data_IF_939513299695
#
_entry.id   IF_939513299695
#
_cell.length_a   1.000
_cell.length_b   1.000
_cell.length_c   1.000
_cell.angle_alpha   90.00
_cell.angle_beta   90.00
_cell.angle_gamma   90.00
#
_symmetry.space_group_name_H-M   'P 1'
#
loop_
_entity.id
_entity.type
_entity.pdbx_description
1 polymer ?
#
# COMPACT_ATOMS: atom_id res chain seq x y z
N UNK A 1 -33.74 -8.81 22.51
CA UNK A 1 -33.76 -9.18 21.26
C UNK A 1 -32.77 -10.19 21.17
N UNK A 2 -32.44 -11.47 21.45
CA UNK A 2 -31.39 -12.35 21.38
C UNK A 2 -31.93 -13.16 19.64
N UNK A 3 -31.11 -12.64 18.91
CA UNK A 3 -31.11 -13.06 17.69
C UNK A 3 -29.60 -14.32 17.27
N UNK A 4 -29.95 -15.72 17.11
CA UNK A 4 -28.88 -16.80 18.02
C UNK A 4 -28.15 -16.49 16.67
N UNK A 5 -26.81 -16.84 17.73
CA UNK A 5 -25.32 -16.91 16.68
C UNK A 5 -25.00 -18.09 16.00
N UNK A 6 -25.97 -19.04 15.94
CA UNK A 6 -26.18 -20.56 15.19
C UNK A 6 -26.43 -20.78 13.89
N UNK A 7 -26.52 -19.41 13.13
CA UNK A 7 -27.36 -19.52 11.67
C UNK A 7 -26.24 -19.21 10.43
N UNK A 8 -25.11 -18.24 11.25
CA UNK A 8 -23.90 -17.98 10.18
C UNK A 8 -22.90 -18.72 10.13
N UNK A 9 -22.79 -20.06 11.16
CA UNK A 9 -21.70 -21.16 10.89
C UNK A 9 -22.63 -22.35 9.72
N UNK A 10 -23.58 -22.20 9.91
CA UNK A 10 -24.02 -23.21 9.22
C UNK A 10 -24.18 -23.10 7.23
N UNK A 11 -23.53 -21.92 7.05
CA UNK A 11 -23.61 -21.31 5.52
C UNK A 11 -21.87 -21.22 5.17
N UNK A 12 -20.85 -21.57 6.00
CA UNK A 12 -19.52 -21.56 5.75
C UNK A 12 -19.20 -22.78 5.34
N UNK A 13 -19.61 -23.87 6.10
CA UNK A 13 -19.32 -25.28 5.45
C UNK A 13 -19.66 -25.56 4.04
N UNK A 14 -21.06 -25.29 3.36
CA UNK A 14 -21.57 -25.66 2.01
C UNK A 14 -20.53 -25.19 0.89
N UNK A 15 -19.94 -24.24 0.97
CA UNK A 15 -18.94 -23.81 -0.03
C UNK A 15 -17.90 -24.89 0.04
N UNK A 16 -16.99 -25.63 1.00
CA UNK A 16 -15.97 -25.97 0.83
C UNK A 16 -15.91 -27.12 0.40
N UNK A 17 -17.05 -27.59 -0.02
CA UNK A 17 -17.61 -29.09 -0.95
C UNK A 17 -16.81 -28.85 -2.63
N UNK A 18 -16.90 -27.48 -3.20
CA UNK A 18 -16.74 -27.45 -4.24
C UNK A 18 -15.42 -27.47 -4.65
N UNK A 19 -14.13 -27.01 -3.70
CA UNK A 19 -12.75 -26.80 -4.15
C UNK A 19 -11.94 -28.16 -4.08
N UNK A 20 -12.61 -29.51 -3.57
CA UNK A 20 -12.15 -30.87 -3.50
C UNK A 20 -10.92 -30.84 -3.41
N UNK A 21 -10.89 -30.78 -1.44
CA UNK A 21 -9.66 -30.85 -0.70
C UNK A 21 -10.14 -32.07 -0.07
N UNK A 22 -8.96 -33.11 -1.14
CA UNK A 22 -8.60 -34.61 -0.45
C UNK A 22 -8.73 -34.99 0.72
N UNK A 23 -8.67 -35.66 1.21
CA UNK A 23 -8.22 -36.42 2.51
C UNK A 23 -7.59 -37.16 2.57
N UNK A 24 -6.00 -37.07 2.91
CA UNK A 24 -4.92 -38.00 2.75
C UNK A 24 -3.51 -37.06 3.02
N UNK A 25 -3.62 -36.50 4.03
CA UNK A 25 -2.30 -36.83 4.97
C UNK A 25 -2.90 -36.34 6.79
N UNK A 26 -3.29 -36.82 6.92
CA UNK A 26 -3.23 -37.18 8.64
C UNK A 26 -2.05 -38.40 8.50
N UNK A 27 -1.49 -37.87 9.95
CA UNK A 27 -0.60 -38.93 10.55
C UNK A 27 0.75 -38.62 10.43
N UNK A 28 1.12 -37.49 10.99
CA UNK A 28 2.46 -37.80 12.40
C UNK A 28 2.67 -36.91 13.16
N UNK A 29 2.16 -37.30 14.85
CA UNK A 29 2.52 -36.46 15.34
C UNK A 29 2.40 -35.16 15.93
N UNK A 30 1.61 -34.98 16.94
CA UNK A 30 1.88 -33.86 18.21
C UNK A 30 2.68 -32.83 17.96
N UNK A 31 2.19 -31.36 18.38
CA UNK A 31 2.87 -30.80 19.23
C UNK A 31 1.64 -29.20 19.17
N UNK A 32 1.02 -28.82 19.39
CA UNK A 32 0.29 -27.69 19.81
C UNK A 32 0.55 -27.04 18.67
N UNK A 33 -0.14 -26.23 17.50
CA UNK A 33 -0.66 -25.81 16.55
C UNK A 33 -0.46 -24.54 17.25
N UNK A 34 0.77 -23.73 17.21
CA UNK A 34 0.69 -22.49 17.68
C UNK A 34 0.68 -21.86 16.28
N UNK A 35 -0.46 -21.10 16.19
CA UNK A 35 -0.98 -20.51 14.96
C UNK A 35 0.18 -19.38 14.45
N UNK A 36 1.06 -19.79 13.59
CA UNK A 36 1.71 -18.59 12.96
C UNK A 36 1.47 -17.63 12.37
N UNK A 37 0.29 -17.13 12.23
CA UNK A 37 -0.44 -16.02 11.85
C UNK A 37 0.16 -14.72 11.89
N UNK A 38 0.81 -14.02 12.97
CA UNK A 38 1.29 -13.25 12.84
C UNK A 38 2.83 -12.42 12.33
N UNK A 39 3.28 -13.80 11.00
CA UNK A 39 4.45 -13.28 10.41
C UNK A 39 4.15 -12.97 8.89
N UNK A 40 2.75 -12.36 8.93
CA UNK A 40 2.78 -11.75 7.17
C UNK A 40 2.02 -10.53 7.99
N UNK A 41 1.83 -9.76 8.69
CA UNK A 41 1.33 -8.25 9.18
C UNK A 41 2.78 -7.34 9.45
N UNK A 42 3.93 -8.05 9.76
CA UNK A 42 5.05 -6.95 9.72
C UNK A 42 5.41 -6.09 8.59
N UNK A 43 5.38 -6.51 7.77
CA UNK A 43 6.08 -5.86 6.45
C UNK A 43 5.39 -4.35 5.84
N UNK A 44 4.51 -4.27 6.52
CA UNK A 44 3.27 -2.91 6.14
C UNK A 44 3.40 -2.04 6.77
N UNK A 45 4.49 -1.87 8.34
CA UNK A 45 4.80 -1.20 9.04
C UNK A 45 5.34 0.15 8.92
N UNK A 46 6.38 -0.10 7.89
CA UNK A 46 7.27 0.65 7.24
C UNK A 46 6.80 2.26 5.90
N UNK A 47 5.51 1.39 5.66
CA UNK A 47 4.92 2.49 4.59
C UNK A 47 4.31 3.62 5.24
N UNK A 48 3.95 3.79 6.45
CA UNK A 48 2.92 5.19 6.82
C UNK A 48 3.63 5.84 7.67
N UNK A 49 5.29 5.90 8.29
CA UNK A 49 5.88 6.71 8.87
C UNK A 49 6.39 7.60 8.58
N UNK A 50 5.59 8.33 7.37
CA UNK A 50 5.87 9.67 6.87
C UNK A 50 5.11 10.61 7.63
N UNK A 51 6.08 11.90 7.86
CA UNK A 51 5.87 12.71 9.31
C UNK A 51 4.71 13.78 8.65
N UNK A 52 3.59 13.65 9.67
CA UNK A 52 2.57 14.52 9.40
C UNK A 52 2.43 15.62 8.32
N UNK A 53 3.58 16.29 8.48
CA UNK A 53 4.40 17.83 8.35
C UNK A 53 4.25 17.67 7.15
N UNK A 54 5.44 16.95 6.75
CA UNK A 54 6.16 16.62 4.73
C UNK A 54 5.01 16.21 4.20
N UNK A 55 3.84 15.20 4.58
CA UNK A 55 2.81 14.56 4.11
C UNK A 55 2.17 16.01 3.68
N UNK A 56 1.57 16.55 4.67
CA UNK A 56 0.33 17.90 4.04
C UNK A 56 1.26 18.70 3.78
N UNK A 57 2.49 19.46 3.84
CA UNK A 57 3.25 20.15 2.96
C UNK A 57 3.01 19.53 1.46
N UNK A 58 3.33 18.36 0.92
CA UNK A 58 3.64 18.09 0.10
C UNK A 58 1.51 17.60 -0.87
N UNK A 59 0.85 17.65 -0.13
CA UNK A 59 -0.19 17.58 -1.15
C UNK A 59 -0.71 19.09 -0.74
N UNK A 60 -0.42 19.98 0.11
CA UNK A 60 -0.86 21.07 -0.25
C UNK A 60 -0.31 21.76 -1.84
N UNK A 61 1.26 21.62 -1.74
CA UNK A 61 1.83 22.19 -2.67
C UNK A 61 1.19 21.99 -3.63
N UNK A 62 0.71 20.23 -4.48
CA UNK A 62 0.08 19.91 -5.81
C UNK A 62 -0.87 19.96 -5.83
N UNK A 63 -1.39 20.99 -5.51
CA UNK A 63 -2.80 21.47 -5.98
C UNK A 63 -3.93 20.79 -6.24
N UNK A 64 -4.17 19.33 -5.74
CA UNK A 64 -4.53 18.16 -5.85
C UNK A 64 -4.26 17.72 -7.25
N UNK A 65 -3.35 17.53 -8.12
CA UNK A 65 -2.76 17.24 -9.25
C UNK A 65 -1.25 16.36 -8.47
N UNK A 66 -1.49 15.35 -9.46
CA UNK A 66 -0.54 14.21 -9.53
C UNK A 66 0.61 15.03 -10.08
N UNK A 67 2.10 14.97 -9.61
CA UNK A 67 3.27 15.78 -9.73
C UNK A 67 4.19 15.56 -11.07
N UNK A 68 3.47 14.32 -11.42
CA UNK A 68 4.41 13.13 -12.60
C UNK A 68 4.36 14.48 -13.95
N UNK A 69 5.65 14.65 -14.81
CA UNK A 69 5.18 15.50 -15.82
C UNK A 69 4.82 14.51 -16.75
N UNK A 70 3.67 15.32 -17.56
CA UNK A 70 2.54 14.82 -18.56
C UNK A 70 1.41 13.80 -18.06
N UNK A 71 1.36 13.61 -16.73
CA UNK A 71 -0.27 12.73 -15.89
C UNK A 71 -1.08 14.23 -15.76
N UNK A 72 -0.47 14.82 -14.65
CA UNK A 72 -2.04 15.86 -14.30
C UNK A 72 -2.67 15.30 -13.46
N UNK A 73 -3.46 13.96 -13.16
CA UNK A 73 -4.23 13.60 -12.88
C UNK A 73 -4.83 13.70 -11.36
N UNK A 74 -6.50 14.14 -11.56
CA UNK A 74 -6.75 14.66 -10.13
C UNK A 74 -8.49 13.94 -10.11
N UNK A 75 -8.39 14.16 -8.98
CA UNK A 75 -9.71 13.48 -8.48
C UNK A 75 -10.40 14.15 -7.11
N UNK A 76 -12.11 14.14 -6.63
CA UNK A 76 -12.27 14.75 -5.84
C UNK A 76 -12.24 14.31 -4.51
N UNK A 77 -12.11 13.01 -4.14
CA UNK A 77 -12.08 12.13 -2.94
C UNK A 77 -10.54 11.76 -2.11
N UNK A 78 -10.46 11.98 -1.25
CA UNK A 78 -9.16 12.10 -0.18
C UNK A 78 -8.47 10.80 -0.47
N UNK A 79 -7.16 10.74 -0.86
CA UNK A 79 -6.01 9.43 -0.62
C UNK A 79 -6.25 9.21 -2.09
N UNK A 80 -6.50 9.77 -3.01
CA UNK A 80 -6.10 10.00 -4.64
C UNK A 80 -4.51 10.09 -4.77
N UNK A 81 -4.10 11.11 -4.53
CA UNK A 81 -2.94 11.51 -4.41
C UNK A 81 -2.06 10.85 -3.35
N UNK A 82 -1.22 10.15 -3.37
CA UNK A 82 0.01 9.64 -2.42
C UNK A 82 1.25 10.29 -2.64
N UNK A 83 2.11 10.30 -1.22
CA UNK A 83 2.87 10.70 -1.25
C UNK A 83 4.29 9.53 -1.69
N UNK A 84 4.63 10.25 -2.59
CA UNK A 84 6.11 9.32 -2.72
C UNK A 84 7.88 10.08 -2.61
N UNK A 85 8.49 8.63 -1.76
CA UNK A 85 9.71 9.31 -1.60
C UNK A 85 10.34 8.91 -2.27
N UNK A 86 11.22 9.44 -3.23
CA UNK A 86 11.97 9.41 -3.98
C UNK A 86 13.28 8.91 -4.35
N UNK A 87 13.81 9.02 -2.71
CA UNK A 87 15.27 8.34 -2.42
C UNK A 87 14.97 7.67 -1.50
N UNK A 88 13.65 7.40 -0.81
CA UNK A 88 13.21 6.25 -0.06
C UNK A 88 13.66 7.45 1.32
N UNK A 89 12.52 6.96 2.21
CA UNK A 89 12.11 7.48 3.41
C UNK A 89 12.95 7.21 4.71
N UNK A 90 14.12 6.19 4.54
CA UNK A 90 15.45 5.89 5.23
C UNK A 90 16.48 7.10 4.84
N UNK A 91 16.36 7.80 3.42
CA UNK A 91 17.81 8.76 3.36
C UNK A 91 17.39 9.91 3.53
N UNK A 92 15.76 10.66 3.08
CA UNK A 92 15.53 11.64 3.45
C UNK A 92 13.89 12.19 3.48
N UNK A 93 13.01 12.37 4.46
CA UNK A 93 12.12 12.96 5.08
C UNK A 93 12.31 13.93 4.78
N UNK A 94 12.47 15.18 3.63
CA UNK A 94 11.93 16.23 3.25
C UNK A 94 10.91 16.60 1.78
N UNK A 95 10.26 17.53 2.09
CA UNK A 95 9.68 17.89 0.93
C UNK A 95 10.26 17.91 -0.26
N UNK A 96 11.85 17.91 -0.64
CA UNK A 96 12.39 18.35 -1.52
C UNK A 96 13.02 16.85 -2.22
N UNK A 97 12.15 15.97 -1.29
CA UNK A 97 12.29 14.30 -1.93
C UNK A 97 11.02 13.97 -1.96
N UNK A 98 10.10 14.32 -2.03
CA UNK A 98 8.71 13.93 -1.92
C UNK A 98 7.81 14.59 -2.74
N UNK A 99 7.05 13.47 -3.70
CA UNK A 99 6.41 14.05 -5.12
C UNK A 99 5.09 13.34 -4.66
N UNK A 100 3.49 14.17 -4.77
CA UNK A 100 2.62 13.79 -5.01
C UNK A 100 2.04 13.06 -6.16
N UNK A 101 1.44 11.61 -5.99
CA UNK A 101 1.65 10.71 -7.15
C UNK A 101 0.25 10.27 -7.35
N UNK A 102 -0.46 9.46 -8.18
CA UNK A 102 -1.52 9.06 -8.31
C UNK A 102 -1.30 7.90 -8.43
N UNK A 103 -1.98 6.58 -8.18
CA UNK A 103 -1.65 5.15 -8.01
C UNK A 103 -0.94 4.23 -9.60
N UNK A 104 -1.39 5.17 -10.09
CA UNK A 104 -0.43 4.16 -11.45
C UNK A 104 0.66 5.23 -11.34
N UNK A 105 1.09 6.04 -11.48
CA UNK A 105 2.36 6.72 -11.60
C UNK A 105 3.28 6.36 -10.13
N UNK A 106 2.83 6.21 -9.40
CA UNK A 106 3.62 5.73 -7.85
C UNK A 106 3.52 4.69 -8.28
N UNK A 107 3.03 3.57 -8.81
CA UNK A 107 3.13 1.98 -9.27
C UNK A 107 4.55 1.90 -10.30
N UNK A 108 4.51 3.04 -11.39
CA UNK A 108 4.95 3.31 -12.46
C UNK A 108 6.71 3.50 -11.06
N UNK A 109 6.42 4.45 -10.85
CA UNK A 109 8.32 4.96 -10.02
C UNK A 109 8.79 3.67 -9.04
N UNK A 110 7.58 2.44 -9.09
CA UNK A 110 8.25 1.42 -8.17
C UNK A 110 8.63 0.41 -8.89
N UNK A 111 7.96 -0.02 -9.97
CA UNK A 111 7.78 -1.29 -10.41
C UNK A 111 8.33 -1.16 -11.95
N UNK A 112 7.82 0.14 -12.99
CA UNK A 112 8.21 0.08 -14.05
C UNK A 112 9.82 -0.41 -14.06
N UNK A 113 10.54 -0.23 -15.93
CA UNK A 113 11.64 -0.79 -16.19
C UNK A 113 12.51 0.82 -16.22
N UNK A 114 11.44 1.43 -16.58
CA UNK A 114 12.26 3.37 -16.87
C UNK A 114 12.22 3.32 -15.41
N UNK A 115 12.13 2.78 -14.03
CA UNK A 115 12.12 3.67 -12.35
C UNK A 115 13.80 4.69 -12.38
N UNK A 116 14.37 4.51 -12.55
CA UNK A 116 15.49 5.41 -12.59
C UNK A 116 15.35 6.54 -13.27
N UNK A 117 15.19 6.27 -14.34
CA UNK A 117 15.10 7.48 -14.87
C UNK A 117 13.49 8.21 -14.75
N UNK A 118 12.96 7.66 -14.15
CA UNK A 118 11.20 8.63 -13.77
C UNK A 118 11.43 9.05 -12.66
N UNK A 119 12.06 7.72 -11.69
CA UNK A 119 12.58 9.17 -10.44
C UNK A 119 13.67 9.97 -10.23
N UNK A 120 14.53 10.37 -11.67
CA UNK A 120 15.39 11.53 -11.78
C UNK A 120 14.79 12.37 -12.24
N UNK A 121 13.35 12.54 -13.19
CA UNK A 121 12.63 13.18 -13.62
C UNK A 121 12.05 13.69 -12.54
N UNK A 122 11.16 13.09 -11.24
CA UNK A 122 10.42 13.20 -10.36
C UNK A 122 11.02 14.30 -9.14
N UNK A 123 12.46 13.64 -9.22
CA UNK A 123 13.26 14.44 -8.42
C UNK A 123 13.72 16.42 -8.54
N UNK A 124 13.95 16.11 -10.12
CA UNK A 124 13.94 17.55 -10.91
C UNK A 124 12.60 18.71 -10.36
N UNK A 125 11.64 17.10 -11.05
CA UNK A 125 10.27 18.53 -10.17
C UNK A 125 10.18 18.70 -8.71
N UNK A 126 10.36 17.96 -7.68
CA UNK A 126 10.58 18.37 -6.51
C UNK A 126 11.26 19.21 -5.79
N UNK A 127 12.25 19.55 -6.41
CA UNK A 127 13.11 20.47 -6.54
C UNK A 127 12.96 21.86 -7.32
N UNK A 128 12.10 21.54 -8.03
CA UNK A 128 11.51 23.42 -8.53
C UNK A 128 10.63 23.88 -8.11
N UNK A 129 9.67 22.93 -7.27
CA UNK A 129 8.89 23.25 -6.96
C UNK A 129 8.62 23.27 -4.92
N UNK A 130 9.99 24.15 -4.87
CA UNK A 130 10.47 24.13 -3.54
C UNK A 130 9.36 25.57 -2.78
#
# INVERSE_FOLDING_TARGET
>A
MHLDQEAFTAGLFAFASIFGVGEGHLFHLGSTLHFSGLAYFSRFGSLFQSFPKVRKAVIDRCGARCERPGCGASRPYTGFLDVHHILGVEVSDRVSNCVALCPNCHRDAHFSESRDSLNESLLRVAQLRR
#
